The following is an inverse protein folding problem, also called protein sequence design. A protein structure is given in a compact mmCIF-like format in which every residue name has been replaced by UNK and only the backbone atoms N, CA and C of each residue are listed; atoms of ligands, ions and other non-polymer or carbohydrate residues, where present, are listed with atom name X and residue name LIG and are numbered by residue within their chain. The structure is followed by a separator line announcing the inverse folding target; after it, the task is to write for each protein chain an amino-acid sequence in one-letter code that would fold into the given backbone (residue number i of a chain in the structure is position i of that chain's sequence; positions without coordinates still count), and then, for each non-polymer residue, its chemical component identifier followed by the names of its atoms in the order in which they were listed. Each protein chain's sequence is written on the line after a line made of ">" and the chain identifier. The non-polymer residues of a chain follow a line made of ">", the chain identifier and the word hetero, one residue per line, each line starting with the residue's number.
data_IF_309020536884
#
_entry.id   IF_309020536884
#
_cell.length_a   1.000
_cell.length_b   1.000
_cell.length_c   1.000
_cell.angle_alpha   90.00
_cell.angle_beta   90.00
_cell.angle_gamma   90.00
#
_symmetry.space_group_name_H-M   'P 1'
#
loop_
_entity.id
_entity.type
_entity.pdbx_description
1 polymer ?
#
# COMPACT_ATOMS: atom_id res chain seq x y z
N UNK A 1 -34.41 -16.98 11.48
CA UNK A 1 -34.09 -16.12 11.75
C UNK A 1 -32.70 -15.16 11.23
N UNK A 2 -32.36 -14.90 10.26
CA UNK A 2 -31.38 -14.04 9.86
C UNK A 2 -29.61 -13.80 10.13
N UNK A 3 -29.21 -14.88 9.82
CA UNK A 3 -28.32 -14.42 10.20
C UNK A 3 -26.80 -13.86 8.94
N UNK A 4 -27.35 -12.56 8.94
CA UNK A 4 -26.58 -12.12 7.71
C UNK A 4 -25.02 -11.54 7.99
N UNK A 5 -24.49 -12.74 7.54
CA UNK A 5 -22.88 -12.98 7.82
C UNK A 5 -22.49 -11.64 6.43
N UNK A 6 -21.58 -10.54 7.03
CA UNK A 6 -20.90 -9.64 6.78
C UNK A 6 -19.94 -10.39 5.87
N UNK A 7 -20.10 -10.97 4.44
CA UNK A 7 -19.09 -11.32 3.63
C UNK A 7 -17.51 -10.29 3.66
N UNK A 8 -17.27 -11.31 4.56
CA UNK A 8 -15.16 -10.92 4.96
C UNK A 8 -14.89 -11.15 3.46
N UNK A 9 -14.38 -10.29 2.49
CA UNK A 9 -13.07 -10.94 1.58
C UNK A 9 -12.40 -11.35 2.28
N UNK A 10 -12.06 -12.47 2.18
CA UNK A 10 -10.39 -12.99 2.67
C UNK A 10 -9.52 -11.80 1.76
N UNK A 11 -8.65 -12.10 2.40
CA UNK A 11 -7.43 -10.95 2.16
C UNK A 11 -6.70 -11.40 1.20
N UNK A 12 -6.78 -12.79 0.93
CA UNK A 12 -6.16 -13.77 0.46
C UNK A 12 -6.54 -13.61 -1.30
N UNK A 13 -7.97 -13.03 -1.45
CA UNK A 13 -8.96 -12.35 -2.27
C UNK A 13 -7.84 -10.97 -2.99
N UNK A 14 -7.99 -10.07 -1.98
CA UNK A 14 -7.47 -8.91 -2.37
C UNK A 14 -6.23 -9.08 -2.81
N UNK A 15 -5.12 -9.85 -2.45
CA UNK A 15 -4.03 -10.20 -3.23
C UNK A 15 -3.58 -10.76 -4.17
N UNK A 16 -4.73 -12.01 -4.74
CA UNK A 16 -4.58 -13.04 -5.49
C UNK A 16 -6.24 -12.61 -6.51
N UNK A 17 -7.10 -11.54 -6.56
CA UNK A 17 -6.96 -10.93 -7.75
C UNK A 17 -6.08 -10.29 -8.90
N UNK A 18 -6.28 -9.42 -9.51
CA UNK A 18 -5.62 -8.67 -10.10
C UNK A 18 -5.38 -7.48 -9.34
N UNK A 19 -4.45 -7.06 -8.87
CA UNK A 19 -4.50 -6.40 -7.66
C UNK A 19 -4.74 -5.35 -7.35
N UNK A 20 -4.69 -4.56 -8.68
CA UNK A 20 -4.56 -3.04 -8.72
C UNK A 20 -5.61 -2.74 -9.45
N UNK A 21 -6.32 -1.30 -9.60
CA UNK A 21 -7.70 -1.45 -10.56
C UNK A 21 -6.58 -1.10 -11.66
N UNK A 22 -7.33 -1.30 -12.87
CA UNK A 22 -6.62 -1.71 -14.36
C UNK A 22 -5.97 0.37 -14.54
N UNK A 23 -6.72 1.52 -13.95
CA UNK A 23 -6.32 2.95 -14.34
C UNK A 23 -5.92 3.21 -12.58
N UNK A 24 -4.29 3.72 -12.75
CA UNK A 24 -4.16 4.85 -11.90
C UNK A 24 -3.88 5.86 -12.42
N UNK A 25 -4.68 6.83 -11.61
CA UNK A 25 -4.38 8.86 -11.95
C UNK A 25 -3.22 9.28 -10.97
N UNK A 26 -2.89 10.46 -11.73
CA UNK A 26 -2.14 10.41 -10.85
C UNK A 26 -2.77 11.58 -9.88
N UNK A 27 -2.61 11.69 -8.82
CA UNK A 27 -3.42 12.76 -7.83
C UNK A 27 -3.52 14.22 -7.75
N UNK A 28 -3.75 15.03 -8.63
CA UNK A 28 -3.98 16.25 -8.92
C UNK A 28 -5.28 16.65 -8.64
N UNK A 29 -5.68 18.04 -8.56
CA UNK A 29 -6.61 19.02 -7.81
C UNK A 29 -8.04 18.28 -8.98
N UNK A 30 -8.09 18.01 -9.86
CA UNK A 30 -9.16 17.57 -10.50
C UNK A 30 -9.56 16.51 -10.14
N UNK A 31 -9.12 15.37 -9.50
CA UNK A 31 -9.49 14.07 -8.53
C UNK A 31 -10.05 14.28 -7.60
N UNK A 32 -9.21 15.04 -6.99
CA UNK A 32 -9.52 14.90 -5.60
C UNK A 32 -11.17 15.49 -5.24
N UNK A 33 -12.12 16.12 -6.20
CA UNK A 33 -13.19 16.13 -6.35
C UNK A 33 -14.14 14.85 -6.68
N UNK A 34 -13.63 13.59 -6.91
CA UNK A 34 -14.26 12.40 -7.01
C UNK A 34 -14.01 11.71 -6.36
N UNK A 35 -13.02 12.07 -4.77
CA UNK A 35 -12.84 11.54 -3.71
C UNK A 35 -13.44 11.52 -2.90
N UNK A 36 -14.71 10.78 -2.35
CA UNK A 36 -15.34 10.95 -0.71
C UNK A 36 -14.39 11.20 -0.13
N UNK A 37 -14.49 12.37 0.15
CA UNK A 37 -13.94 13.24 1.84
C UNK A 37 -13.23 12.44 2.46
N UNK A 38 -13.65 11.70 3.20
CA UNK A 38 -13.60 10.19 4.13
C UNK A 38 -11.70 9.72 4.12
N UNK A 39 -11.81 9.65 2.24
CA UNK A 39 -10.89 8.76 1.64
C UNK A 39 -9.87 10.10 1.43
N UNK A 40 -10.09 11.18 1.01
CA UNK A 40 -9.00 12.80 0.61
C UNK A 40 -8.05 12.32 1.69
N UNK A 41 -8.54 12.11 2.93
CA UNK A 41 -7.48 12.93 3.96
C UNK A 41 -6.56 11.29 4.08
N UNK A 42 -7.20 10.37 3.88
CA UNK A 42 -5.73 8.97 3.95
C UNK A 42 -5.48 8.60 3.10
N UNK A 43 -5.53 9.14 1.46
CA UNK A 43 -5.46 8.88 0.26
C UNK A 43 -4.23 10.27 -0.21
N UNK A 44 -4.13 11.56 0.19
CA UNK A 44 -3.21 12.30 0.05
C UNK A 44 -2.32 12.97 1.28
N UNK A 45 -2.25 11.71 1.58
CA UNK A 45 -1.06 12.16 3.42
C UNK A 45 0.39 11.95 2.44
N UNK A 46 1.36 13.22 2.84
CA UNK A 46 2.50 13.26 2.43
C UNK A 46 3.60 12.10 3.39
N UNK A 47 2.65 12.06 4.76
CA UNK A 47 3.65 11.03 5.54
C UNK A 47 3.32 9.84 5.87
N UNK A 48 4.07 8.69 6.86
CA UNK A 48 4.13 7.83 7.00
C UNK A 48 2.77 6.98 7.38
N UNK A 49 1.66 6.39 6.39
CA UNK A 49 0.52 5.87 6.64
C UNK A 49 0.92 4.61 7.58
N UNK A 50 2.01 4.18 8.33
CA UNK A 50 1.92 3.43 9.16
C UNK A 50 1.92 4.36 10.90
N UNK A 51 2.18 5.72 10.89
CA UNK A 51 2.56 6.45 12.48
C UNK A 51 1.12 7.06 12.34
N UNK A 52 0.30 7.06 11.12
CA UNK A 52 -1.07 7.80 10.69
C UNK A 52 -2.37 6.72 11.35
N UNK A 53 -1.77 5.30 11.22
CA UNK A 53 -2.06 4.12 11.45
C UNK A 53 -2.19 3.78 12.98
N UNK A 54 -0.80 4.39 13.35
CA UNK A 54 -0.65 3.78 15.06
C UNK A 54 -1.91 4.92 15.93
N UNK A 55 -1.41 6.40 15.36
CA UNK A 55 -2.31 7.32 15.60
C UNK A 55 -3.93 7.13 15.84
N UNK A 56 -4.53 6.92 14.70
CA UNK A 56 -5.60 6.59 14.46
C UNK A 56 -6.44 5.12 15.46
N UNK A 57 -5.31 4.15 16.10
CA UNK A 57 -5.75 3.12 16.68
C UNK A 57 -5.18 3.15 17.70
N UNK A 58 -5.13 4.17 18.78
CA UNK A 58 -4.29 4.55 19.85
C UNK A 58 -3.08 3.52 20.26
N UNK A 59 -2.21 3.11 19.44
CA UNK A 59 -1.04 2.36 19.67
C UNK A 59 -1.54 0.82 19.16
N UNK A 60 -2.88 0.02 19.02
CA UNK A 60 -3.02 -0.76 18.60
C UNK A 60 -2.93 -1.08 16.96
N UNK A 61 -1.93 -1.43 17.00
CA UNK A 61 -0.93 -2.08 15.55
C UNK A 61 -0.49 -3.10 14.97
N UNK A 62 -0.56 -3.65 13.92
CA UNK A 62 0.38 -5.05 13.79
C UNK A 62 0.52 -4.82 12.18
N UNK A 63 1.99 -5.59 11.86
CA UNK A 63 1.78 -5.89 10.56
C UNK A 63 1.91 -7.42 10.59
N UNK A 64 1.16 -7.60 9.76
CA UNK A 64 1.22 -9.39 9.08
C UNK A 64 1.78 -9.30 7.93
N UNK A 65 3.12 -10.33 8.03
CA UNK A 65 3.61 -10.58 6.48
C UNK A 65 2.56 -11.74 6.13
N UNK A 66 2.00 -11.58 4.93
CA UNK A 66 1.23 -12.50 3.91
C UNK A 66 2.51 -13.34 3.30
N UNK A 67 2.97 -12.89 2.25
CA UNK A 67 4.00 -12.84 1.50
C UNK A 67 5.34 -11.46 1.18
N UNK A 68 7.03 -12.46 1.13
CA UNK A 68 7.83 -12.29 0.78
C UNK A 68 8.75 -13.06 -0.25
N UNK A 69 9.01 -12.56 -1.25
CA UNK A 69 9.22 -14.00 -2.68
C UNK A 69 9.81 -13.20 -3.59
N UNK A 70 10.68 -13.48 -4.20
CA UNK A 70 11.48 -13.31 -5.50
C UNK A 70 10.51 -13.85 -6.69
N UNK A 71 10.28 -12.30 -7.43
CA UNK A 71 9.45 -12.63 -8.14
C UNK A 71 9.28 -11.44 -9.68
N UNK A 72 8.63 -11.94 -10.80
CA UNK A 72 8.34 -10.88 -11.36
C UNK A 72 8.06 -9.70 -11.14
N UNK A 73 7.71 -8.53 -11.05
CA UNK A 73 6.25 -7.37 -10.83
C UNK A 73 5.68 -7.71 -12.23
N UNK A 74 4.43 -7.00 -11.76
CA UNK A 74 3.22 -7.28 -12.72
C UNK A 74 3.62 -5.46 -13.90
N UNK A 75 3.55 -5.51 -15.03
CA UNK A 75 3.57 -4.90 -16.00
C UNK A 75 3.05 -3.12 -15.46
N UNK A 76 2.51 -3.29 -14.27
CA UNK A 76 1.98 -1.23 -14.29
C UNK A 76 2.50 -0.81 -13.06
N UNK A 77 3.71 -2.38 -12.57
CA UNK A 77 4.27 -1.94 -11.22
C UNK A 77 5.79 -1.92 -11.77
N UNK A 78 6.07 -2.67 -12.78
CA UNK A 78 7.46 -2.48 -13.66
C UNK A 78 7.71 -1.54 -14.08
N UNK A 79 6.60 -0.71 -15.10
CA UNK A 79 6.15 0.98 -15.60
C UNK A 79 6.56 1.37 -14.88
N UNK A 80 6.06 1.79 -13.41
CA UNK A 80 6.16 2.77 -12.49
C UNK A 80 7.81 2.71 -11.71
N UNK A 81 7.92 1.71 -12.03
CA UNK A 81 9.41 1.18 -11.13
C UNK A 81 10.81 1.77 -12.45
N UNK A 82 10.79 1.89 -13.84
CA UNK A 82 11.28 2.40 -15.18
C UNK A 82 11.95 0.73 -15.45
N UNK A 83 11.41 -0.44 -14.48
CA UNK A 83 12.43 -1.95 -14.92
C UNK A 83 11.73 -1.87 -16.35
N UNK A 84 13.37 -2.87 -16.80
CA UNK A 84 13.56 -3.11 -18.17
C UNK A 84 13.16 -4.73 -17.73
N UNK A 85 12.85 -5.09 -19.38
CA UNK A 85 12.15 -6.76 -19.22
C UNK A 85 12.32 -7.90 -18.41
N UNK A 86 11.56 -8.70 -17.70
CA UNK A 86 11.75 -9.51 -16.58
C UNK A 86 12.49 -9.78 -15.06
N UNK A 87 12.91 -8.25 -15.37
CA UNK A 87 13.48 -8.25 -14.09
C UNK A 87 12.76 -8.34 -12.49
N UNK A 88 13.59 -9.51 -11.99
CA UNK A 88 13.75 -9.69 -10.71
C UNK A 88 13.16 -8.97 -9.36
N UNK A 89 12.36 -8.74 -8.55
CA UNK A 89 12.04 -7.66 -7.45
C UNK A 89 11.26 -8.89 -6.31
N UNK A 90 12.26 -8.31 -5.44
CA UNK A 90 11.36 -8.89 -4.15
C UNK A 90 10.22 -8.34 -3.91
N UNK A 91 9.08 -9.48 -4.04
CA UNK A 91 7.62 -8.80 -3.56
C UNK A 91 7.37 -8.52 -2.10
N UNK A 92 6.45 -8.03 -1.62
CA UNK A 92 6.28 -8.03 -0.29
C UNK A 92 4.86 -7.80 -0.23
N UNK A 93 3.65 -8.79 0.45
CA UNK A 93 2.41 -8.31 0.85
C UNK A 93 2.21 -8.78 2.19
N UNK A 94 1.63 -7.17 2.86
CA UNK A 94 1.17 -7.20 4.04
C UNK A 94 0.23 -6.79 4.47
N UNK A 95 -0.61 -7.21 5.65
CA UNK A 95 -1.80 -6.66 6.19
C UNK A 95 -1.09 -5.35 7.39
N UNK A 96 -2.13 -4.55 7.46
CA UNK A 96 -1.47 -3.32 8.52
C UNK A 96 -2.95 -3.81 9.31
N UNK A 97 -2.69 -4.11 10.31
CA UNK A 97 -3.96 -4.30 11.26
C UNK A 97 -3.87 -3.31 12.59
N UNK A 98 -5.51 -2.83 12.63
CA UNK A 98 -5.56 -2.19 14.23
C UNK A 98 -6.82 -2.75 14.42
N UNK A 99 -6.48 -2.75 16.00
CA UNK A 99 -7.61 -3.53 16.64
C UNK A 99 -7.80 -4.78 16.30
N UNK A 100 -6.66 -5.37 15.92
CA UNK A 100 -6.35 -7.03 15.30
C UNK A 100 -7.40 -7.13 14.20
N UNK A 101 -8.35 -5.77 13.09
CA UNK A 101 -9.00 -5.68 11.87
C UNK A 101 -8.11 -5.52 10.70
N UNK A 102 -8.04 -6.02 9.49
CA UNK A 102 -6.73 -5.35 8.79
C UNK A 102 -7.58 -3.86 7.89
N UNK A 103 -7.08 -3.29 8.27
CA UNK A 103 -7.44 -1.72 7.54
C UNK A 103 -6.88 -1.50 6.27
N UNK A 104 -5.58 -1.83 6.34
CA UNK A 104 -4.47 -1.96 4.66
C UNK A 104 -4.03 -2.86 4.57
N UNK A 105 -4.16 -3.48 3.05
CA UNK A 105 -3.28 -4.42 2.43
C UNK A 105 -2.14 -3.74 1.93
N UNK A 106 -1.08 -4.11 2.19
CA UNK A 106 0.21 -3.19 1.37
C UNK A 106 0.78 -4.05 0.78
N UNK A 107 1.60 -3.87 -0.43
CA UNK A 107 2.53 -4.48 -1.77
C UNK A 107 3.54 -3.49 -1.64
N UNK A 108 4.32 -4.04 -1.93
CA UNK A 108 5.70 -3.43 -2.05
C UNK A 108 7.06 -3.89 -3.09
N UNK A 109 7.43 -3.47 -3.88
CA UNK A 109 7.96 -3.65 -5.09
C UNK A 109 9.60 -3.16 -4.92
N UNK A 110 10.60 -4.37 -4.71
CA UNK A 110 11.80 -4.19 -4.60
C UNK A 110 12.70 -4.48 -5.18
N UNK A 111 13.17 -3.77 -6.64
CA UNK A 111 14.08 -4.48 -7.57
C UNK A 111 15.56 -5.03 -6.60
N UNK A 112 15.65 -5.94 -8.14
CA UNK A 112 17.34 -6.16 -7.45
C UNK A 112 18.27 -5.45 -7.44
N UNK A 113 17.97 -4.24 -8.38
CA UNK A 113 18.99 -3.50 -8.15
C UNK A 113 19.12 -2.19 -7.09
N UNK A 114 17.47 -2.09 -6.34
CA UNK A 114 17.14 -1.74 -5.21
C UNK A 114 17.76 -2.20 -4.24
N UNK A 115 18.61 -3.35 -4.13
CA UNK A 115 18.64 -3.83 -3.33
C UNK A 115 19.90 -4.42 -2.81
N UNK A 116 20.81 -3.24 -3.08
CA UNK A 116 22.00 -3.19 -2.92
C UNK A 116 23.40 -2.46 -2.22
N UNK A 117 23.90 -2.62 -1.12
CA UNK A 117 24.92 -2.00 0.09
C UNK A 117 23.55 -2.02 1.06
N UNK A 118 23.55 -0.78 1.73
CA UNK A 118 22.85 -0.57 2.95
C UNK A 118 21.37 -1.11 2.59
N UNK A 119 20.88 -0.99 1.49
CA UNK A 119 19.43 -1.25 0.88
C UNK A 119 19.18 -2.93 1.13
N UNK A 120 20.50 -3.68 1.07
CA UNK A 120 20.35 -5.01 1.12
C UNK A 120 19.11 -5.67 2.46
N UNK A 121 19.56 -4.63 3.28
CA UNK A 121 18.35 -5.00 4.14
C UNK A 121 16.68 -4.94 4.42
N UNK A 122 16.51 -4.27 3.20
CA UNK A 122 14.85 -4.23 3.14
C UNK A 122 14.07 -4.94 2.28
N UNK A 123 15.46 -6.38 2.20
CA UNK A 123 14.98 -7.71 1.28
C UNK A 123 14.64 -8.40 2.39
N UNK A 124 14.97 -8.23 4.06
CA UNK A 124 14.23 -9.32 5.08
C UNK A 124 13.93 -8.17 5.70
N UNK A 125 13.05 -7.63 6.29
CA UNK A 125 12.27 -6.90 7.51
C UNK A 125 11.89 -7.35 8.47
N UNK A 126 11.25 -8.67 7.99
CA UNK A 126 10.60 -9.16 8.84
C UNK A 126 9.29 -8.44 9.23
N UNK A 127 8.59 -8.20 10.64
CA UNK A 127 7.38 -7.63 10.74
C UNK A 127 7.69 -6.20 10.56
N UNK A 128 8.74 -5.39 10.56
CA UNK A 128 8.78 -4.48 10.24
C UNK A 128 8.17 -3.58 9.30
N UNK A 129 7.26 -2.17 9.68
CA UNK A 129 6.94 -1.37 8.85
C UNK A 129 7.54 -1.22 7.81
N UNK A 130 7.75 -1.38 6.29
CA UNK A 130 8.55 -0.75 5.43
C UNK A 130 8.01 0.77 5.34
N UNK A 131 7.07 1.29 5.54
CA UNK A 131 7.05 2.89 6.05
C UNK A 131 7.89 3.34 6.89
N UNK A 132 8.15 2.69 7.96
CA UNK A 132 9.39 3.20 8.75
C UNK A 132 10.49 3.48 8.49
N UNK A 133 10.90 2.28 7.55
CA UNK A 133 12.26 2.11 6.90
C UNK A 133 12.54 3.48 6.13
N UNK A 134 11.67 3.48 5.39
CA UNK A 134 11.91 4.49 4.34
C UNK A 134 12.08 6.29 5.12
N UNK A 135 10.63 6.39 5.85
CA UNK A 135 11.01 8.02 6.35
C UNK A 135 11.44 8.19 7.33
N UNK A 136 12.63 7.33 7.73
CA UNK A 136 13.53 7.09 8.66
C UNK A 136 15.07 7.44 7.72
N UNK A 137 15.17 7.32 6.30
CA UNK A 137 15.94 7.49 5.45
C UNK A 137 16.35 8.59 4.88
N UNK A 138 17.86 9.38 5.12
CA UNK A 138 18.14 10.73 5.23
C UNK A 138 17.61 11.14 3.67
N UNK A 139 17.90 10.49 3.01
CA UNK A 139 18.08 11.00 1.35
C UNK A 139 16.71 10.15 0.77
N UNK A 140 15.80 10.12 1.37
CA UNK A 140 14.16 9.32 1.09
C UNK A 140 13.62 10.72 0.28
N UNK A 141 13.11 10.32 -0.86
CA UNK A 141 12.08 11.03 -1.87
C UNK A 141 11.33 10.65 -2.18
N UNK A 142 10.00 10.94 -2.01
CA UNK A 142 8.57 10.34 -2.53
C UNK A 142 8.78 10.86 -4.06
N UNK A 143 8.06 10.02 -4.77
CA UNK A 143 7.59 10.38 -6.14
C UNK A 143 6.25 10.78 -6.06
N UNK A 144 5.64 10.66 -7.56
CA UNK A 144 4.02 11.66 -7.64
C UNK A 144 3.41 10.51 -7.04
N UNK A 145 2.50 11.11 -6.35
CA UNK A 145 1.12 9.73 -5.84
C UNK A 145 -0.05 9.40 -6.73
N UNK A 146 -0.28 8.26 -7.15
CA UNK A 146 -1.10 7.74 -8.04
C UNK A 146 -2.34 7.08 -7.43
N UNK A 147 -3.33 7.46 -7.22
CA UNK A 147 -4.54 6.77 -6.68
C UNK A 147 -5.30 5.77 -7.44
N UNK A 148 -6.22 5.22 -7.32
CA UNK A 148 -7.17 4.29 -8.13
C UNK A 148 -8.42 4.12 -7.35
N UNK A 149 -9.85 3.75 -7.77
CA UNK A 149 -10.85 3.32 -7.18
C UNK A 149 -11.30 1.97 -7.81
N UNK A 150 -11.63 0.67 -7.09
CA UNK A 150 -11.59 -0.53 -7.88
C UNK A 150 -12.98 -1.13 -7.03
N UNK A 151 -13.72 -1.74 -7.72
CA UNK A 151 -14.93 -2.81 -7.29
C UNK A 151 -14.29 -4.12 -6.72
N UNK A 152 -14.32 -5.02 -5.84
CA UNK A 152 -13.80 -6.21 -5.84
C UNK A 152 -14.91 -6.77 -6.61
N UNK A 153 -14.28 -7.79 -7.48
CA UNK A 153 -14.98 -8.99 -8.06
C UNK A 153 -15.78 -10.05 -7.06
N UNK A 154 -15.61 -10.08 -6.25
CA UNK A 154 -16.46 -10.48 -4.91
C UNK A 154 -16.99 -9.97 -4.02
N UNK A 155 -17.28 -8.52 -3.88
CA UNK A 155 -17.76 -7.62 -3.23
C UNK A 155 -18.50 -6.37 -4.03
N UNK A 156 -20.01 -6.17 -3.97
CA UNK A 156 -19.72 -4.28 -4.18
C UNK A 156 -19.17 -3.52 -3.77
N UNK A 157 -18.66 -3.56 -2.60
CA UNK A 157 -18.20 -2.32 -2.30
C UNK A 157 -16.62 -2.10 -3.16
N UNK A 158 -16.34 -0.67 -2.90
CA UNK A 158 -15.77 -0.14 -3.74
C UNK A 158 -14.24 0.27 -2.84
N UNK A 159 -13.18 0.07 -3.64
CA UNK A 159 -11.68 -0.16 -2.46
C UNK A 159 -11.09 1.09 -3.06
N UNK A 160 -10.67 1.89 -2.22
CA UNK A 160 -9.56 3.10 -2.41
C UNK A 160 -7.90 2.03 -2.81
N UNK A 161 -6.81 3.13 -3.27
CA UNK A 161 -6.07 2.60 -3.44
C UNK A 161 -4.77 3.29 -3.83
N UNK A 162 -3.78 3.97 -3.20
CA UNK A 162 -3.00 4.39 -3.68
C UNK A 162 -1.27 4.05 -3.88
N UNK A 163 -0.70 4.42 -4.79
CA UNK A 163 0.75 4.14 -4.90
C UNK A 163 1.52 5.58 -5.04
N UNK A 164 3.24 5.27 -4.78
CA UNK A 164 4.02 5.57 -5.12
C UNK A 164 5.47 5.26 -4.96
N UNK A 165 6.18 5.49 -6.18
CA UNK A 165 7.83 5.13 -5.79
C UNK A 165 8.20 5.73 -4.61
N UNK A 166 9.35 5.32 -3.95
CA UNK A 166 9.76 6.14 -2.88
C UNK A 166 11.96 5.51 -3.38
N UNK A 167 12.50 7.08 -3.45
CA UNK A 167 13.44 6.34 -3.74
C UNK A 167 14.56 6.93 -2.83
N UNK A 168 15.35 6.16 -2.49
CA UNK A 168 16.25 5.43 -1.53
C UNK A 168 18.12 5.95 -2.41
N UNK A 169 18.82 6.52 -2.11
CA UNK A 169 19.75 7.31 -3.19
C UNK A 169 19.66 7.04 -4.69
N UNK A 170 18.11 7.45 -5.06
CA UNK A 170 17.96 7.40 -6.69
C UNK A 170 17.48 5.73 -7.08
N UNK A 171 17.53 4.66 -5.86
CA UNK A 171 16.77 3.70 -6.23
C UNK A 171 15.40 3.85 -5.65
N UNK A 172 14.58 2.50 -6.56
CA UNK A 172 13.39 3.22 -6.03
C UNK A 172 12.40 1.77 -5.48
N UNK A 173 11.84 2.14 -4.79
CA UNK A 173 10.79 0.84 -4.03
C UNK A 173 9.53 1.69 -4.83
N UNK A 174 8.80 0.52 -5.04
CA UNK A 174 7.34 0.97 -5.34
C UNK A 174 6.82 0.48 -4.35
N UNK A 175 5.52 1.04 -3.73
CA UNK A 175 4.52 0.84 -2.65
C UNK A 175 3.28 0.83 -2.79
N UNK A 176 2.08 -0.21 -2.58
CA UNK A 176 0.92 0.18 -3.21
C UNK A 176 -0.05 0.02 -1.80
N UNK A 177 -0.97 0.39 -1.41
CA UNK A 177 -1.63 0.31 -0.23
C UNK A 177 -3.03 0.58 -0.55
N UNK A 178 -3.53 -0.44 -0.55
CA UNK A 178 -5.50 -0.90 -0.16
C UNK A 178 -5.95 -0.82 0.83
N UNK A 179 -7.19 0.49 0.50
CA UNK A 179 -7.57 0.59 1.95
C UNK A 179 -9.12 -0.17 2.12
N UNK A 180 -9.19 -0.38 3.66
CA UNK A 180 -10.55 -1.57 3.49
C UNK A 180 -11.27 -0.74 3.83
N UNK A 181 -12.63 -1.25 3.88
CA UNK A 181 -14.25 -1.13 4.27
C UNK A 181 -14.15 -0.42 5.73
N UNK A 182 -13.17 -1.14 6.62
CA UNK A 182 -13.78 -0.85 7.86
C UNK A 182 -12.93 0.56 8.43
N UNK A 183 -12.07 1.26 7.51
CA UNK A 183 -11.64 2.34 7.46
C UNK A 183 -12.53 3.25 6.99
N UNK A 184 -13.83 3.19 5.90
CA UNK A 184 -14.81 4.26 5.66
C UNK A 184 -15.47 5.07 6.66
N UNK A 185 -15.58 4.67 7.85
CA UNK A 185 -15.69 5.84 8.92
C UNK A 185 -14.63 6.11 9.37
N UNK A 186 -13.58 6.44 9.46
CA UNK A 186 -12.65 6.72 10.25
C UNK A 186 -12.11 7.33 9.72
N UNK A 187 -11.73 8.68 10.83
CA UNK A 187 -10.97 10.41 10.42
C UNK A 187 -9.82 10.08 10.88
N UNK A 188 -8.70 10.23 9.85
CA UNK A 188 -7.20 10.29 10.36
C UNK A 188 -7.00 11.45 11.28
N UNK A 189 -6.38 11.07 12.13
CA UNK A 189 -5.63 12.22 12.90
C UNK A 189 -5.32 13.69 12.07
N UNK A 190 -5.23 14.91 12.88
CA UNK A 190 -4.95 16.32 12.29
C UNK A 190 -3.11 15.54 12.01
N UNK A 191 -2.61 16.17 11.01
CA UNK A 191 -1.22 16.21 10.98
C UNK A 191 -0.59 17.25 11.62
#
# INVERSE_FOLDING_TARGET
>A
MSFFHERHLPISLVHSQRPFAPHWRSYKRPLAHQVPRQWQAWLNDSGSLTQRLIQASDGAFEVRVVRNYWHTPRRSEARALAMKGRQKAIIREVELLCHGQVWVCARSIMPYSTLTGRLRRFSNIGTKPLGELLFKHPNMVRGSLQVACFISRHSPLQHWARRSVFYLDGKGILVTEVFMPPMAQLKPPAV
#
